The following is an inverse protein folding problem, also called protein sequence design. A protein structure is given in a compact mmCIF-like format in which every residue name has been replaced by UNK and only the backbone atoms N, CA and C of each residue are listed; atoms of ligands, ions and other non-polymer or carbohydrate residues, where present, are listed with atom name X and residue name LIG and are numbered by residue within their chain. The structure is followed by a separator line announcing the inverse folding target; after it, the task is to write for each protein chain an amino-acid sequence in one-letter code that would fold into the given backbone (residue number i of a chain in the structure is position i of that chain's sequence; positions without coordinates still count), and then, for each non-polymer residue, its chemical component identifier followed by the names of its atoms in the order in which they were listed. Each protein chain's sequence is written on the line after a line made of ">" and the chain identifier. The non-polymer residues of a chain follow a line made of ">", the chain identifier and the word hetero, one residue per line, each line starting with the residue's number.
data_IF_940323403118
#
_entry.id   IF_940323403118
#
_cell.length_a   1.000
_cell.length_b   1.000
_cell.length_c   1.000
_cell.angle_alpha   90.00
_cell.angle_beta   90.00
_cell.angle_gamma   90.00
#
_symmetry.space_group_name_H-M   'P 1'
#
loop_
_entity.id
_entity.type
_entity.pdbx_description
1 polymer ?
#
# COMPACT_ATOMS: atom_id res chain seq x y z
N UNK A 1 -13.83 -32.20 -13.66
CA UNK A 1 -13.79 -30.24 -13.32
C UNK A 1 -13.46 -29.44 -12.11
N UNK A 2 -13.10 -30.46 -10.88
CA UNK A 2 -12.74 -29.40 -9.60
C UNK A 2 -11.80 -29.31 -9.54
N UNK A 3 -10.87 -30.70 -10.25
CA UNK A 3 -8.97 -30.67 -10.09
C UNK A 3 -8.70 -29.68 -10.98
N UNK A 4 -8.92 -29.51 -11.97
CA UNK A 4 -8.86 -28.37 -12.93
C UNK A 4 -8.52 -26.65 -12.39
N UNK A 5 -9.91 -26.90 -11.82
CA UNK A 5 -10.42 -25.03 -11.33
C UNK A 5 -9.51 -25.05 -9.83
N UNK A 6 -9.42 -26.36 -9.67
CA UNK A 6 -8.27 -26.05 -8.45
C UNK A 6 -6.63 -25.91 -8.34
N UNK A 7 -6.42 -26.76 -10.02
CA UNK A 7 -5.05 -26.33 -10.17
C UNK A 7 -4.63 -24.92 -10.91
N UNK A 8 -5.65 -24.50 -11.44
CA UNK A 8 -6.11 -22.89 -12.03
C UNK A 8 -6.31 -22.02 -11.21
N UNK A 9 -6.71 -22.38 -9.96
CA UNK A 9 -7.03 -21.33 -8.57
C UNK A 9 -5.19 -21.36 -8.12
N UNK A 10 -4.55 -22.43 -7.88
CA UNK A 10 -3.14 -22.54 -7.38
C UNK A 10 -2.44 -21.74 -7.75
N UNK A 11 -2.39 -21.36 -9.22
CA UNK A 11 -1.45 -20.65 -9.87
C UNK A 11 -1.67 -19.43 -9.93
N UNK A 12 -2.73 -18.48 -9.47
CA UNK A 12 -3.36 -17.27 -8.80
C UNK A 12 -3.02 -17.23 -7.68
N UNK A 13 -2.87 -18.47 -6.97
CA UNK A 13 -2.46 -18.12 -5.38
C UNK A 13 -0.99 -17.24 -5.25
N UNK A 14 -0.76 -15.96 -4.92
CA UNK A 14 -0.47 -15.56 -4.18
C UNK A 14 0.73 -15.41 -3.42
N UNK A 15 1.65 -15.91 -3.51
CA UNK A 15 3.01 -16.61 -2.34
C UNK A 15 3.12 -15.26 -1.96
N UNK A 16 2.20 -15.16 -0.58
CA UNK A 16 2.56 -14.05 0.51
C UNK A 16 3.85 -14.20 1.13
N UNK A 17 5.00 -13.88 0.67
CA UNK A 17 6.41 -14.01 1.59
C UNK A 17 5.57 -13.66 3.19
N UNK A 18 5.81 -14.94 3.86
CA UNK A 18 5.56 -14.21 5.74
C UNK A 18 7.27 -13.49 6.18
N UNK A 19 6.99 -12.22 5.24
CA UNK A 19 8.46 -11.39 6.46
C UNK A 19 7.85 -10.42 7.36
N UNK A 20 8.53 -10.83 8.63
CA UNK A 20 8.23 -10.35 9.61
C UNK A 20 8.84 -8.78 10.12
N UNK A 21 8.26 -8.24 10.99
CA UNK A 21 8.81 -6.66 10.86
C UNK A 21 10.32 -6.72 11.67
N UNK A 22 10.67 -7.81 12.62
CA UNK A 22 11.78 -8.06 13.15
C UNK A 22 13.28 -8.80 11.86
N UNK A 23 12.31 -9.44 11.24
CA UNK A 23 13.32 -9.75 9.84
C UNK A 23 13.60 -8.66 8.92
N UNK A 24 12.61 -7.62 9.04
CA UNK A 24 12.75 -6.34 7.98
C UNK A 24 13.69 -5.34 8.35
N UNK A 25 14.06 -4.82 9.94
CA UNK A 25 14.81 -4.14 10.14
C UNK A 25 16.14 -5.21 10.27
N UNK A 26 16.34 -6.30 10.33
CA UNK A 26 17.85 -6.83 10.36
C UNK A 26 18.77 -6.34 8.73
N UNK A 27 17.29 -5.77 7.35
CA UNK A 27 17.67 -6.08 6.32
C UNK A 27 19.17 -4.71 6.20
N UNK A 28 19.60 -4.67 5.18
CA UNK A 28 20.61 -3.65 4.80
C UNK A 28 19.67 -1.65 5.02
N UNK A 29 20.83 -0.93 5.89
CA UNK A 29 19.79 0.27 6.01
C UNK A 29 19.39 0.77 4.92
N UNK A 30 20.18 0.73 3.61
CA UNK A 30 19.57 1.61 2.48
C UNK A 30 18.66 0.48 1.74
N UNK A 31 18.27 -0.63 2.29
CA UNK A 31 17.13 -1.25 1.55
C UNK A 31 15.26 -0.89 1.68
N UNK A 32 14.60 -1.09 0.95
CA UNK A 32 13.16 -1.19 1.01
C UNK A 32 12.95 -1.38 2.00
N UNK A 33 13.57 -2.78 2.40
CA UNK A 33 13.27 -4.00 3.17
C UNK A 33 13.00 -3.08 4.91
N UNK A 34 14.72 -2.66 5.07
CA UNK A 34 14.78 -1.77 6.14
C UNK A 34 14.15 -0.64 6.65
N UNK A 35 13.76 -0.57 5.45
CA UNK A 35 12.65 1.15 5.64
C UNK A 35 11.19 0.67 5.81
N UNK A 36 11.04 0.00 5.39
CA UNK A 36 9.52 -0.68 5.07
C UNK A 36 9.05 -1.25 6.87
N UNK A 37 10.64 -1.82 7.59
CA UNK A 37 10.61 -2.43 8.96
C UNK A 37 10.44 -1.50 10.05
N UNK A 38 11.21 -0.44 9.85
CA UNK A 38 11.12 0.89 10.47
C UNK A 38 10.14 1.63 10.62
N UNK A 39 9.52 1.29 9.15
CA UNK A 39 7.44 2.32 9.23
C UNK A 39 6.62 1.47 9.81
N UNK A 40 7.02 0.33 10.20
CA UNK A 40 6.14 -0.82 10.91
C UNK A 40 6.13 -0.25 12.32
N UNK A 41 7.62 -0.19 12.27
CA UNK A 41 7.73 -0.23 14.13
C UNK A 41 7.10 1.18 14.57
N UNK A 42 7.19 1.74 13.76
CA UNK A 42 6.79 3.66 14.19
C UNK A 42 5.51 3.82 14.00
N UNK A 43 4.77 2.94 13.20
CA UNK A 43 3.37 3.84 13.00
C UNK A 43 2.28 2.25 13.22
N UNK A 44 2.47 1.04 13.34
CA UNK A 44 1.94 -0.19 13.51
C UNK A 44 1.66 -0.70 15.28
N UNK A 45 0.36 -0.15 14.93
CA UNK A 45 -0.51 -0.32 16.85
C UNK A 45 -0.69 -1.94 16.95
N UNK A 46 -0.12 -2.99 15.87
CA UNK A 46 -0.66 -4.58 16.18
C UNK A 46 0.71 -5.01 16.92
N UNK A 47 0.80 -5.57 17.95
CA UNK A 47 1.85 -6.24 18.69
C UNK A 47 3.30 -7.34 17.79
N UNK A 48 2.49 -7.91 16.48
CA UNK A 48 3.24 -8.15 15.18
C UNK A 48 2.44 -7.48 13.91
N UNK A 49 2.74 -6.81 13.43
CA UNK A 49 2.71 -5.91 12.68
C UNK A 49 3.23 -6.75 11.02
N UNK A 50 2.29 -7.01 10.15
CA UNK A 50 2.37 -7.24 8.97
C UNK A 50 2.85 -6.65 7.71
N UNK A 51 3.61 -6.50 6.91
CA UNK A 51 4.05 -5.54 5.44
C UNK A 51 2.27 -5.76 4.87
N UNK A 52 1.92 -4.60 4.98
CA UNK A 52 0.97 -4.63 3.62
C UNK A 52 1.36 -3.80 2.77
N UNK A 53 0.51 -4.17 1.42
CA UNK A 53 1.12 -3.78 -0.10
C UNK A 53 0.61 -2.06 0.04
N UNK A 54 -0.15 -2.02 0.98
CA UNK A 54 -0.52 -0.31 1.11
C UNK A 54 0.58 0.20 1.40
N UNK A 55 1.56 -0.24 2.80
CA UNK A 55 2.44 0.52 3.09
C UNK A 55 3.66 0.55 2.44
N UNK A 56 3.66 -0.33 1.20
CA UNK A 56 4.98 -0.47 0.86
C UNK A 56 4.70 0.60 -0.55
N UNK A 57 3.51 0.74 -0.72
CA UNK A 57 2.87 1.80 -1.92
C UNK A 57 3.68 3.58 -0.75
N UNK A 58 3.35 3.19 0.81
CA UNK A 58 3.49 4.40 1.41
C UNK A 58 4.95 5.11 0.93
N UNK A 59 5.55 3.89 1.30
CA UNK A 59 6.69 4.11 1.41
C UNK A 59 7.57 4.91 0.12
N UNK A 60 6.91 4.01 -0.96
CA UNK A 60 7.11 4.37 -2.62
C UNK A 60 6.96 5.89 -2.84
N UNK A 61 5.46 6.53 -2.62
CA UNK A 61 4.50 7.30 -3.28
C UNK A 61 4.68 8.56 -2.40
N UNK A 62 4.96 8.03 -1.21
CA UNK A 62 4.20 9.16 -0.30
C UNK A 62 5.67 9.82 0.61
N UNK A 63 5.46 10.95 0.64
CA UNK A 63 6.57 12.05 1.22
C UNK A 63 6.18 11.84 2.84
N UNK A 64 4.87 12.04 3.61
CA UNK A 64 4.58 12.01 4.80
C UNK A 64 3.47 10.28 5.16
N UNK A 65 2.93 10.44 6.38
CA UNK A 65 1.71 9.55 6.50
C UNK A 65 0.96 10.70 7.10
N UNK A 66 -0.35 11.09 6.19
CA UNK A 66 -1.41 12.25 5.94
C UNK A 66 -2.08 11.64 5.02
N UNK A 67 -3.68 12.11 5.74
CA UNK A 67 -4.55 11.54 5.27
C UNK A 67 -5.06 12.25 3.61
N UNK A 68 -4.37 12.78 3.22
CA UNK A 68 -4.32 13.74 2.13
C UNK A 68 -3.41 13.03 1.29
N UNK A 69 -2.04 12.91 1.12
CA UNK A 69 -1.22 11.42 1.13
C UNK A 69 -1.30 10.17 0.56
N UNK A 70 -2.81 9.56 2.06
CA UNK A 70 -3.14 8.49 1.38
C UNK A 70 -3.92 8.70 -0.18
N UNK A 71 -4.92 9.65 0.41
CA UNK A 71 -6.03 9.93 -0.57
C UNK A 71 -5.25 10.02 -2.10
N UNK A 72 -4.02 11.03 -2.02
CA UNK A 72 -3.24 11.20 -3.56
C UNK A 72 -2.40 9.44 -3.68
N UNK A 73 -1.60 9.20 -2.88
CA UNK A 73 -1.75 7.82 -3.40
C UNK A 73 -2.56 6.62 -4.19
N UNK A 74 -3.58 6.56 -3.82
CA UNK A 74 -4.85 5.93 -4.10
C UNK A 74 -5.57 6.43 -5.97
N UNK A 75 -5.32 8.04 -5.78
CA UNK A 75 -5.58 8.24 -6.95
C UNK A 75 -4.44 8.39 -8.05
N UNK A 76 -3.02 8.26 -7.61
CA UNK A 76 -2.42 7.56 -8.53
C UNK A 76 -2.19 6.32 -8.73
N UNK A 77 -2.69 5.39 -7.61
CA UNK A 77 -2.84 4.00 -8.19
C UNK A 77 -4.43 3.36 -9.26
N UNK A 78 -4.99 4.41 -8.91
CA UNK A 78 -6.07 4.44 -10.03
C UNK A 78 -5.94 4.75 -11.59
N UNK A 79 -5.07 5.76 -11.29
CA UNK A 79 -4.14 6.30 -12.51
C UNK A 79 -3.28 5.46 -13.77
N UNK A 80 -2.85 4.41 -12.33
CA UNK A 80 -1.91 3.33 -12.56
C UNK A 80 -3.01 1.89 -13.37
N UNK A 81 -4.21 1.61 -13.44
CA UNK A 81 -5.35 0.91 -13.52
C UNK A 81 -5.54 -0.06 -12.47
N UNK A 82 -4.98 0.10 -11.11
CA UNK A 82 -5.76 0.06 -9.76
C UNK A 82 -6.96 0.13 -9.47
N UNK A 83 -8.03 -0.85 -9.61
CA UNK A 83 -9.29 -1.28 -9.47
C UNK A 83 -9.80 -1.69 -8.38
N UNK A 84 -8.69 -1.66 -7.50
CA UNK A 84 -9.36 -2.52 -5.93
C UNK A 84 -10.07 -1.42 -5.49
N UNK A 85 -11.46 -2.43 -4.85
CA UNK A 85 -12.45 -1.77 -3.67
C UNK A 85 -12.02 -0.71 -3.20
N UNK A 86 -10.83 -0.84 -2.39
CA UNK A 86 -10.53 0.06 -1.70
C UNK A 86 -10.18 1.54 -2.05
N UNK A 87 -9.22 1.66 -3.50
CA UNK A 87 -8.90 2.34 -4.16
C UNK A 87 -10.02 3.18 -4.91
N UNK A 88 -10.84 2.35 -4.99
CA UNK A 88 -12.16 3.65 -5.33
C UNK A 88 -12.87 3.90 -4.33
N UNK A 89 -12.90 3.20 -3.33
CA UNK A 89 -13.74 3.89 -1.91
C UNK A 89 -12.84 4.95 -1.53
N UNK A 90 -11.97 4.63 -1.43
CA UNK A 90 -11.12 6.34 -0.64
C UNK A 90 -10.54 7.19 -2.15
N UNK A 91 -11.05 7.04 -3.08
CA UNK A 91 -11.20 8.34 -4.20
C UNK A 91 -12.36 9.18 -3.73
N UNK A 92 -13.48 7.97 -3.92
CA UNK A 92 -15.01 8.29 -3.81
C UNK A 92 -15.11 9.56 -2.75
N UNK A 93 -15.03 8.78 -0.96
CA UNK A 93 -14.74 9.63 -0.08
C UNK A 93 -14.06 10.42 0.19
N UNK A 94 -12.45 10.63 -1.01
CA UNK A 94 -11.35 11.76 -0.70
C UNK A 94 -11.97 13.37 -1.50
N UNK A 95 -13.12 12.52 -2.31
CA UNK A 95 -13.23 13.28 -3.52
C UNK A 95 -14.87 13.93 -2.56
N UNK A 96 -15.36 13.62 -2.01
CA UNK A 96 -16.40 14.11 -1.33
C UNK A 96 -16.27 14.77 -0.24
N UNK A 97 -15.29 14.63 0.68
CA UNK A 97 -14.57 15.07 2.14
C UNK A 97 -13.54 16.38 1.61
N UNK A 98 -13.09 16.24 0.53
CA UNK A 98 -11.54 16.98 0.43
C UNK A 98 -11.78 17.88 -1.25
N UNK A 99 -13.04 18.42 -1.62
CA UNK A 99 -13.33 18.80 -2.54
C UNK A 99 -12.48 20.09 -2.87
N UNK A 100 -12.35 20.92 -2.21
CA UNK A 100 -11.27 22.31 -1.87
C UNK A 100 -9.91 22.26 -2.03
N UNK A 101 -9.30 20.99 -2.23
CA UNK A 101 -7.64 21.00 -2.44
C UNK A 101 -7.89 20.25 -4.29
N UNK A 102 -7.35 21.59 -4.36
CA UNK A 102 -7.64 21.66 -6.14
C UNK A 102 -6.76 20.13 -6.75
N UNK A 103 -7.47 19.07 -7.47
CA UNK A 103 -7.28 17.68 -7.74
C UNK A 103 -5.88 17.59 -8.48
N UNK A 104 -5.57 19.14 -9.17
CA UNK A 104 -4.58 19.36 -10.08
C UNK A 104 -3.22 19.29 -9.01
N UNK A 105 -3.65 19.51 -7.91
CA UNK A 105 -2.21 19.45 -6.34
C UNK A 105 -1.75 18.30 -6.31
N UNK A 106 -2.61 17.37 -6.30
CA UNK A 106 -2.16 15.79 -6.19
C UNK A 106 -1.40 15.20 -7.21
N UNK A 107 -1.31 15.61 -8.35
CA UNK A 107 0.04 15.40 -9.36
C UNK A 107 1.46 15.84 -8.85
N UNK A 108 1.47 16.44 -7.88
CA UNK A 108 2.81 17.16 -7.20
C UNK A 108 3.33 15.58 -6.38
N UNK A 109 2.73 14.34 -6.78
CA UNK A 109 3.80 12.80 -6.36
C UNK A 109 4.94 12.68 -7.54
N UNK A 110 6.20 12.93 -6.68
CA UNK A 110 7.70 12.56 -7.42
C UNK A 110 7.53 11.28 -8.21
#
# INVERSE_FOLDING_TARGET
>A
MKKILQKITSLFKDKKAAVTMDELINYPKDSLGFHLGWFLFNNSHDIDPQPETVDIHRLLITNQVSNKEDIAMHYYLFGNGDLALRTVFIILTGTMFYPHHNPVLFWKIP
#
